data_IF_416905785757
#
_entry.id   IF_416905785757
#
_cell.length_a   1.000
_cell.length_b   1.000
_cell.length_c   1.000
_cell.angle_alpha   90.00
_cell.angle_beta   90.00
_cell.angle_gamma   90.00
#
_symmetry.space_group_name_H-M   'P 1'
#
loop_
_entity.id
_entity.type
_entity.pdbx_description
1 polymer ?
#
# COMPACT_ATOMS: atom_id res chain seq x y z
N UNK A 1 -9.16 18.50 4.94
CA UNK A 1 -9.94 18.47 4.22
C UNK A 1 -11.07 19.29 3.65
N UNK A 2 -10.36 20.45 2.50
CA UNK A 2 -11.70 21.07 1.91
C UNK A 2 -11.86 21.08 0.48
N UNK A 3 -13.04 21.70 -0.23
CA UNK A 3 -12.98 21.38 -1.70
C UNK A 3 -11.73 22.57 -2.35
N UNK A 4 -12.00 22.50 -3.78
CA UNK A 4 -10.82 23.48 -4.25
C UNK A 4 -11.29 24.96 -4.46
N UNK A 5 -12.89 24.53 -5.16
CA UNK A 5 -14.12 25.45 -5.04
C UNK A 5 -15.35 25.00 -5.03
N UNK A 6 -16.38 25.89 -5.29
CA UNK A 6 -17.92 25.52 -4.70
C UNK A 6 -18.38 24.31 -5.68
N UNK A 7 -17.59 23.94 -6.59
CA UNK A 7 -18.42 23.48 -8.04
C UNK A 7 -17.18 21.78 -8.19
N UNK A 8 -16.40 21.63 -6.95
CA UNK A 8 -15.66 20.85 -6.93
C UNK A 8 -16.18 19.79 -6.52
N UNK A 9 -16.09 18.36 -6.73
CA UNK A 9 -16.57 17.46 -6.84
C UNK A 9 -16.00 16.26 -5.52
N UNK A 10 -14.29 16.65 -5.65
CA UNK A 10 -13.48 16.65 -4.43
C UNK A 10 -13.06 16.81 -2.93
N UNK A 11 -12.59 16.67 -2.03
CA UNK A 11 -11.81 17.41 -1.11
C UNK A 11 -10.62 17.07 -0.69
N UNK A 12 -9.76 18.06 -1.42
CA UNK A 12 -8.26 18.03 -1.72
C UNK A 12 -7.75 17.26 -0.22
N UNK A 13 -6.90 16.40 -0.52
CA UNK A 13 -6.13 15.73 0.53
C UNK A 13 -4.22 15.86 -0.01
N UNK A 14 -3.69 16.12 1.00
CA UNK A 14 -2.35 16.75 1.65
C UNK A 14 -1.25 15.78 1.96
N UNK A 15 -0.07 15.61 1.65
CA UNK A 15 1.01 15.24 2.27
C UNK A 15 0.99 15.34 4.16
N UNK A 16 1.26 14.26 4.75
CA UNK A 16 0.97 15.23 5.89
C UNK A 16 3.20 15.05 6.59
N UNK A 17 3.89 14.56 5.69
CA UNK A 17 5.24 14.38 5.88
C UNK A 17 5.53 14.16 4.22
N UNK A 18 6.85 14.99 4.45
CA UNK A 18 7.69 15.01 3.10
C UNK A 18 8.33 13.72 2.90
N UNK A 19 8.11 13.16 1.54
CA UNK A 19 8.50 11.40 1.30
C UNK A 19 8.96 11.34 -0.06
N UNK A 20 10.39 10.90 -0.10
CA UNK A 20 11.18 10.72 -0.73
C UNK A 20 10.78 9.09 -1.31
N UNK A 21 9.86 8.94 -3.19
CA UNK A 21 10.03 8.07 -3.65
C UNK A 21 11.37 7.46 -4.28
N UNK A 22 12.10 6.25 -3.62
CA UNK A 22 13.01 6.19 -4.29
C UNK A 22 12.82 5.46 -4.85
N UNK A 23 12.10 4.37 -5.63
CA UNK A 23 12.17 3.25 -6.37
C UNK A 23 10.64 3.27 -6.81
N UNK A 24 10.42 2.83 -7.81
CA UNK A 24 9.14 2.82 -9.24
C UNK A 24 8.05 1.95 -8.27
N UNK A 25 8.66 1.16 -6.93
CA UNK A 25 7.35 0.33 -6.17
C UNK A 25 6.42 1.41 -6.07
N UNK A 26 4.38 0.84 -5.45
CA UNK A 26 3.94 1.88 -4.75
C UNK A 26 4.38 2.25 -3.26
N UNK A 27 4.16 3.68 -2.68
CA UNK A 27 4.12 3.59 -1.43
C UNK A 27 2.94 4.64 -0.85
N UNK A 28 3.23 4.33 0.23
CA UNK A 28 1.73 5.20 1.13
C UNK A 28 2.58 6.00 1.47
N UNK A 29 1.46 7.43 1.66
CA UNK A 29 1.88 8.28 1.89
C UNK A 29 0.81 9.11 2.83
N UNK A 30 1.21 9.55 4.30
CA UNK A 30 -0.13 9.39 5.17
C UNK A 30 -0.48 10.95 5.15
N UNK A 31 -1.85 11.33 5.06
CA UNK A 31 -2.58 12.73 5.17
C UNK A 31 -2.71 12.90 6.21
N UNK A 32 -2.46 12.55 7.54
CA UNK A 32 -2.90 12.71 8.60
C UNK A 32 -4.53 13.28 9.16
N UNK A 33 -5.44 12.63 8.25
CA UNK A 33 -7.01 12.42 8.10
C UNK A 33 -7.13 11.45 8.48
N UNK A 34 -8.14 11.12 9.09
CA UNK A 34 -8.68 9.74 9.63
C UNK A 34 -10.41 9.88 9.51
N UNK A 35 -10.47 9.06 9.22
CA UNK A 35 -11.79 8.28 9.37
C UNK A 35 -12.97 8.01 10.49
N UNK A 36 -14.11 8.06 10.54
CA UNK A 36 -15.32 7.88 9.32
C UNK A 36 -15.43 9.62 8.55
N UNK A 37 -15.12 9.47 7.56
CA UNK A 37 -15.52 10.33 6.91
C UNK A 37 -16.79 11.73 7.28
N UNK A 38 -16.99 12.47 8.10
CA UNK A 38 -18.37 13.37 7.97
C UNK A 38 -18.52 14.19 7.11
N UNK A 39 -19.51 15.01 6.66
CA UNK A 39 -20.04 15.58 5.66
C UNK A 39 -21.29 16.16 6.17
N UNK A 40 -21.43 17.67 6.64
CA UNK A 40 -22.75 18.14 6.94
C UNK A 40 -23.31 17.20 7.87
N UNK A 41 -22.48 16.53 8.93
CA UNK A 41 -23.13 15.59 9.77
C UNK A 41 -23.44 14.16 9.63
N UNK A 42 -23.15 14.30 7.90
CA UNK A 42 -23.29 12.25 8.05
C UNK A 42 -22.04 11.85 7.16
N UNK A 43 -22.28 10.57 7.86
CA UNK A 43 -21.06 9.40 7.43
C UNK A 43 -21.25 8.94 5.76
N UNK A 44 -20.11 8.99 5.15
CA UNK A 44 -19.78 8.97 3.76
C UNK A 44 -18.37 8.13 3.86
N UNK A 45 -18.57 7.00 2.63
CA UNK A 45 -17.23 6.60 1.92
C UNK A 45 -16.45 7.64 0.90
N UNK A 46 -15.70 7.31 0.26
CA UNK A 46 -15.38 7.69 -0.77
C UNK A 46 -14.08 7.01 -1.68
N UNK A 47 -14.06 7.50 -2.92
CA UNK A 47 -12.69 7.00 -3.74
C UNK A 47 -12.28 8.62 -3.65
N UNK A 48 -10.92 7.78 -3.10
CA UNK A 48 -9.60 8.55 -3.26
C UNK A 48 -9.22 8.69 -4.49
N UNK A 49 -8.65 9.51 -5.59
CA UNK A 49 -8.08 9.47 -6.37
C UNK A 49 -6.83 10.93 -6.47
N UNK A 50 -6.16 10.54 -7.58
CA UNK A 50 -5.06 11.86 -7.65
C UNK A 50 -5.70 12.89 -8.56
N UNK A 51 -4.32 14.04 -8.03
CA UNK A 51 -4.92 15.58 -8.48
C UNK A 51 -4.42 15.76 -10.06
N UNK A 52 -5.27 15.81 -11.15
CA UNK A 52 -4.76 15.77 -12.56
C UNK A 52 -3.66 16.93 -12.61
N UNK A 53 -3.16 17.64 -12.06
CA UNK A 53 -2.28 18.67 -11.32
C UNK A 53 -0.83 17.82 -11.31
N UNK A 54 -0.98 16.43 -10.35
CA UNK A 54 -0.15 16.07 -9.95
C UNK A 54 0.34 14.43 -10.66
N UNK A 55 -0.25 14.12 -11.93
CA UNK A 55 -0.41 12.79 -12.51
C UNK A 55 0.44 13.71 -13.80
N UNK A 56 0.27 15.06 -14.87
CA UNK A 56 1.72 15.38 -15.18
C UNK A 56 3.14 15.43 -15.05
N UNK A 57 3.12 15.66 -13.57
CA UNK A 57 4.59 15.89 -13.01
C UNK A 57 4.90 14.56 -12.62
N UNK A 58 4.74 13.34 -13.34
CA UNK A 58 4.66 12.03 -13.13
C UNK A 58 4.68 11.16 -11.81
N UNK A 59 3.91 11.86 -11.02
CA UNK A 59 3.19 10.92 -9.80
C UNK A 59 1.96 10.68 -10.03
N UNK A 60 2.53 8.96 -9.83
CA UNK A 60 0.64 8.58 -10.37
C UNK A 60 -0.16 8.51 -8.84
N UNK A 61 -1.14 8.49 -8.39
CA UNK A 61 -1.98 8.11 -7.51
C UNK A 61 -3.25 6.93 -7.43
N UNK A 62 -2.88 5.65 -6.81
CA UNK A 62 -3.18 4.43 -7.43
C UNK A 62 -4.93 4.73 -6.94
N UNK A 63 -5.89 4.38 -7.16
CA UNK A 63 -7.18 4.58 -6.77
C UNK A 63 -7.73 3.91 -5.25
N UNK A 64 -8.01 4.57 -4.45
CA UNK A 64 -8.52 3.88 -2.79
C UNK A 64 -9.84 3.88 -3.27
N UNK A 65 -10.72 2.93 -2.99
CA UNK A 65 -11.98 2.93 -1.89
C UNK A 65 -11.63 3.08 -0.63
N UNK A 66 -12.21 3.96 -0.15
CA UNK A 66 -12.47 4.32 2.01
C UNK A 66 -14.18 3.77 2.35
N UNK A 67 -14.31 3.07 2.85
CA UNK A 67 -15.36 2.48 3.32
C UNK A 67 -15.79 3.75 4.50
N UNK A 68 -17.39 3.65 4.65
CA UNK A 68 -17.34 4.35 5.33
C UNK A 68 -17.51 4.01 7.14
N UNK A 69 -17.40 2.99 7.40
CA UNK A 69 -16.95 2.87 8.70
C UNK A 69 -15.63 2.68 8.87
N UNK A 70 -14.40 2.90 7.76
CA UNK A 70 -13.16 3.35 7.82
C UNK A 70 -12.71 4.27 8.83
N UNK A 71 -11.72 3.88 10.29
CA UNK A 71 -11.50 4.49 10.98
C UNK A 71 -10.04 4.94 11.43
N UNK A 72 -9.77 4.52 10.40
CA UNK A 72 -8.09 4.85 10.06
C UNK A 72 -7.68 5.93 9.76
N UNK A 73 -6.55 5.80 9.21
CA UNK A 73 -5.79 7.01 8.53
C UNK A 73 -6.23 6.68 7.14
N UNK A 74 -6.77 8.03 6.30
CA UNK A 74 -6.76 8.09 4.66
C UNK A 74 -5.12 7.80 4.39
N UNK A 75 -4.59 7.07 3.64
CA UNK A 75 -3.45 6.71 3.09
C UNK A 75 -3.34 6.75 1.60
N UNK A 76 -2.57 7.91 0.79
CA UNK A 76 -2.59 8.35 -0.02
C UNK A 76 -1.35 6.68 -1.31
N UNK A 77 -2.01 6.17 -2.05
CA UNK A 77 -1.12 4.78 -2.53
C UNK A 77 -0.89 5.66 -3.89
N UNK A 78 0.54 5.84 -3.58
CA UNK A 78 1.29 6.94 -4.75
C UNK A 78 2.51 5.26 -5.64
N UNK A 79 2.91 6.06 -6.96
CA UNK A 79 4.05 5.32 -7.41
C UNK A 79 4.74 6.67 -8.63
N UNK A 80 5.47 6.06 -9.35
CA UNK A 80 6.06 7.35 -9.83
C UNK A 80 7.15 6.60 -10.73
N UNK A 81 7.08 6.21 -12.13
CA UNK A 81 8.14 5.22 -12.79
C UNK A 81 9.51 6.68 -13.35
N UNK A 82 9.66 7.66 -12.41
CA UNK A 82 10.90 8.43 -12.64
C UNK A 82 11.15 8.90 -11.34
N UNK A 83 11.90 7.71 -10.07
CA UNK A 83 12.84 7.69 -9.01
C UNK A 83 13.94 8.75 -9.50
N UNK A 84 14.36 9.76 -8.25
CA UNK A 84 13.98 10.04 -7.56
C UNK A 84 12.64 11.31 -7.27
N UNK A 85 11.56 10.97 -6.34
CA UNK A 85 10.62 11.97 -6.33
C UNK A 85 10.66 12.24 -5.09
N UNK A 86 10.57 13.65 -5.02
CA UNK A 86 9.90 13.95 -3.34
C UNK A 86 8.30 15.00 -3.88
N UNK A 87 7.70 14.72 -2.69
CA UNK A 87 6.31 15.20 -2.46
C UNK A 87 6.58 15.68 -1.28
N UNK A 88 6.48 16.73 -0.91
CA UNK A 88 6.67 17.92 -0.25
C UNK A 88 5.40 17.60 0.69
N UNK A 89 5.58 18.04 2.56
CA UNK A 89 4.63 18.23 3.26
C UNK A 89 3.74 18.94 2.82
N UNK A 90 2.47 19.34 3.31
CA UNK A 90 1.43 19.79 2.73
C UNK A 90 1.29 20.35 1.07
N UNK A 91 1.89 18.94 0.33
CA UNK A 91 1.53 19.33 -0.94
C UNK A 91 -0.07 18.21 -1.06
N UNK A 92 -0.92 19.38 -1.75
CA UNK A 92 -2.10 18.67 -2.27
C UNK A 92 -1.77 17.43 -3.66
N UNK A 93 -1.77 16.18 -3.29
CA UNK A 93 -1.81 15.37 -4.33
C UNK A 93 -2.67 14.40 -4.93
N UNK A 94 -3.72 14.14 -3.63
CA UNK A 94 -4.84 13.91 -4.00
C UNK A 94 -6.22 14.36 -3.43
N UNK A 95 -7.38 13.51 -3.77
CA UNK A 95 -8.72 14.05 -3.85
C UNK A 95 -9.40 12.77 -3.31
N UNK A 96 -10.55 12.97 -2.26
CA UNK A 96 -11.20 12.43 -1.49
C UNK A 96 -13.03 12.81 -2.45
N UNK A 97 -13.49 12.30 -3.73
CA UNK A 97 -14.76 12.18 -3.59
C UNK A 97 -15.39 11.02 -2.68
N UNK A 98 -16.32 12.05 -2.16
CA UNK A 98 -17.72 11.38 -1.11
C UNK A 98 -18.69 10.58 -2.31
N UNK A 99 -18.97 9.37 -1.44
CA UNK A 99 -20.12 8.77 -1.84
C UNK A 99 -20.73 8.48 -0.94
N UNK A 100 -22.32 8.26 -1.34
CA UNK A 100 -23.40 7.53 -0.16
C UNK A 100 -23.06 6.04 -0.43
N UNK A 101 -22.85 5.60 1.04
CA UNK A 101 -23.09 4.27 0.69
C UNK A 101 -24.30 3.36 0.53
N UNK A 102 -24.44 2.69 -0.52
CA UNK A 102 -25.56 2.62 -1.43
C UNK A 102 -26.29 0.86 -0.52
N UNK A 103 -24.59 0.31 0.01
CA UNK A 103 -25.05 -0.67 0.72
C UNK A 103 -25.45 -1.02 1.75
N UNK A 104 -25.81 0.04 2.35
CA UNK A 104 -26.33 0.39 3.50
C UNK A 104 -27.33 -0.31 4.16
N UNK A 105 -27.55 -1.29 5.38
CA UNK A 105 -28.88 -1.94 5.05
C UNK A 105 -28.57 -3.45 4.73
N UNK A 106 -27.76 -4.25 3.68
CA UNK A 106 -27.50 -5.31 3.36
C UNK A 106 -26.82 -6.14 4.42
N UNK A 107 -27.09 -7.10 3.72
CA UNK A 107 -26.20 -8.33 5.34
C UNK A 107 -24.74 -8.06 5.32
N UNK A 108 -24.05 -8.29 6.09
CA UNK A 108 -22.57 -8.29 5.68
C UNK A 108 -22.09 -10.26 5.67
N UNK A 109 -21.39 -10.30 4.75
CA UNK A 109 -20.39 -11.65 4.82
C UNK A 109 -19.65 -12.46 6.03
N UNK A 110 -19.16 -10.94 6.22
CA UNK A 110 -18.44 -10.83 7.77
C UNK A 110 -18.64 -9.85 8.73
N UNK A 111 -19.03 -10.22 10.26
CA UNK A 111 -19.57 -9.42 11.15
C UNK A 111 -18.32 -8.10 11.29
N UNK A 112 -17.24 -8.57 11.37
CA UNK A 112 -16.37 -7.49 11.63
C UNK A 112 -16.18 -6.06 11.07
N UNK A 113 -16.30 -4.91 11.43
CA UNK A 113 -16.28 -3.87 10.72
C UNK A 113 -14.60 -3.40 10.38
N UNK A 114 -14.45 -3.13 9.36
CA UNK A 114 -13.08 -3.22 8.67
C UNK A 114 -12.38 -2.49 9.49
N UNK A 115 -12.92 -1.17 10.19
CA UNK A 115 -11.84 -0.79 11.46
C UNK A 115 -10.39 -0.01 10.89
N UNK A 116 -9.39 -0.19 11.81
CA UNK A 116 -8.09 0.60 11.12
C UNK A 116 -7.96 -0.28 10.15
N UNK A 117 -7.93 -1.55 9.41
CA UNK A 117 -7.84 -2.93 8.86
C UNK A 117 -7.83 -1.98 7.47
N UNK A 118 -7.28 -0.96 6.78
CA UNK A 118 -7.17 -0.33 5.58
C UNK A 118 -5.73 -1.03 4.78
N UNK A 119 -6.23 -0.85 3.20
CA UNK A 119 -4.91 -0.67 2.29
C UNK A 119 -4.01 -2.05 2.67
N UNK A 120 -4.44 -3.54 2.10
CA UNK A 120 -3.86 -4.42 2.27
C UNK A 120 -3.94 -5.44 3.26
N UNK A 121 -5.10 -5.25 3.80
CA UNK A 121 -5.60 -6.45 4.87
C UNK A 121 -6.13 -7.10 4.47
N UNK A 122 -7.24 -7.29 3.01
CA UNK A 122 -8.44 -8.17 2.89
C UNK A 122 -7.42 -9.06 1.77
N UNK A 123 -6.05 -9.54 1.64
CA UNK A 123 -5.65 -9.99 1.11
C UNK A 123 -3.85 -10.16 0.72
N UNK A 124 -3.07 -10.62 0.84
CA UNK A 124 -1.66 -10.58 0.08
C UNK A 124 -1.80 -10.99 -1.06
N UNK A 125 -1.87 -10.42 -2.08
CA UNK A 125 -1.36 -10.46 -3.04
C UNK A 125 0.01 -10.62 -3.37
N UNK A 126 0.75 -12.07 -2.61
CA UNK A 126 2.27 -12.35 -2.64
C UNK A 126 2.48 -12.30 -4.24
N UNK A 127 3.94 -11.54 -4.62
CA UNK A 127 4.45 -11.88 -5.68
C UNK A 127 5.37 -12.77 -5.69
N UNK A 128 4.54 -14.02 -6.18
CA UNK A 128 5.59 -14.79 -6.90
C UNK A 128 6.32 -14.53 -7.61
N UNK A 129 7.59 -15.28 -6.95
CA UNK A 129 8.83 -15.43 -8.61
C UNK A 129 8.99 -16.77 -8.56
N UNK A 130 9.15 -17.29 -9.74
CA UNK A 130 8.62 -19.14 -10.08
C UNK A 130 10.23 -18.97 -9.52
N UNK A 131 11.05 -20.24 -8.54
CA UNK A 131 11.83 -20.14 -8.29
C UNK A 131 12.99 -20.87 -9.21
N UNK A 132 12.41 -21.26 -10.27
CA UNK A 132 13.10 -21.93 -11.33
C UNK A 132 14.12 -20.67 -11.99
N UNK A 133 13.73 -19.34 -11.71
CA UNK A 133 14.64 -18.15 -12.56
C UNK A 133 15.79 -17.80 -11.44
N UNK A 134 15.56 -17.89 -10.14
CA UNK A 134 16.60 -17.34 -9.27
C UNK A 134 18.03 -17.74 -9.43
N UNK A 135 18.95 -16.88 -8.86
CA UNK A 135 20.37 -17.18 -8.93
C UNK A 135 20.62 -18.30 -8.56
N UNK A 136 21.59 -19.70 -8.49
CA UNK A 136 21.80 -20.27 -7.35
C UNK A 136 23.24 -20.31 -7.05
N UNK A 137 23.39 -20.97 -6.28
CA UNK A 137 25.44 -20.99 -5.86
C UNK A 137 25.46 -22.46 -5.20
N UNK A 138 26.26 -23.04 -5.54
CA UNK A 138 27.29 -23.70 -5.23
C UNK A 138 27.61 -23.32 -3.20
N UNK A 139 26.88 -23.83 -2.27
CA UNK A 139 27.15 -23.47 -0.93
C UNK A 139 27.95 -24.84 -0.62
N UNK A 140 28.58 -25.15 0.73
CA UNK A 140 29.16 -26.42 1.43
C UNK A 140 28.83 -25.66 3.31
N UNK A 141 27.95 -26.70 3.34
CA UNK A 141 27.42 -26.74 4.82
C UNK A 141 28.55 -27.93 5.42
N UNK A 142 28.83 -27.11 6.58
CA UNK A 142 29.58 -28.06 8.07
C UNK A 142 29.52 -28.11 9.20
N UNK A 143 28.87 -29.06 9.62
CA UNK A 143 28.19 -29.06 11.18
C UNK A 143 29.34 -30.26 11.61
N UNK A 144 29.98 -29.90 12.43
CA UNK A 144 30.74 -31.20 13.35
C UNK A 144 32.17 -31.19 12.39
N UNK A 145 32.07 -32.54 12.02
CA UNK A 145 33.22 -33.13 10.80
C UNK A 145 32.54 -33.42 9.64
N UNK A 146 30.87 -33.56 10.10
CA UNK A 146 30.38 -33.92 8.68
C UNK A 146 30.17 -32.85 7.87
N UNK A 147 30.47 -32.61 6.39
CA UNK A 147 29.98 -31.64 5.27
C UNK A 147 29.77 -32.63 4.07
N UNK A 148 28.52 -31.26 3.67
CA UNK A 148 27.62 -31.41 2.34
C UNK A 148 28.07 -30.21 1.61
N UNK A 149 27.99 -30.70 0.49
CA UNK A 149 27.89 -29.81 -0.54
C UNK A 149 26.24 -29.80 -1.56
N UNK A 150 25.48 -28.67 -1.34
CA UNK A 150 24.44 -28.49 -1.45
C UNK A 150 24.34 -27.07 -2.98
N UNK A 151 23.09 -27.38 -3.86
CA UNK A 151 22.75 -26.16 -4.77
C UNK A 151 21.71 -25.04 -3.82
N UNK A 152 22.68 -24.10 -3.54
CA UNK A 152 21.60 -23.27 -2.75
C UNK A 152 20.90 -21.80 -3.47
N UNK A 153 19.76 -21.67 -3.28
CA UNK A 153 19.02 -20.40 -3.87
C UNK A 153 19.65 -19.12 -3.29
N UNK A 154 20.11 -18.52 -4.04
CA UNK A 154 20.41 -16.93 -3.27
C UNK A 154 18.96 -16.10 -2.85
N UNK A 155 18.74 -15.73 -2.51
CA UNK A 155 17.51 -15.03 -2.23
C UNK A 155 18.14 -13.63 -1.34
N UNK A 156 17.76 -12.36 -1.53
CA UNK A 156 18.68 -11.16 -0.92
C UNK A 156 17.92 -10.48 0.00
N UNK A 157 16.52 -11.01 0.16
CA UNK A 157 15.59 -10.42 1.45
C UNK A 157 15.14 -11.75 2.90
N UNK A 158 16.19 -12.57 2.86
CA UNK A 158 15.91 -13.82 3.83
C UNK A 158 17.18 -13.85 4.89
N UNK A 159 17.13 -13.41 6.15
CA UNK A 159 17.80 -13.50 7.42
C UNK A 159 17.94 -14.86 7.46
N UNK A 160 17.13 -15.81 7.47
CA UNK A 160 17.44 -17.61 7.54
C UNK A 160 17.54 -18.18 6.53
N UNK A 161 18.33 -19.10 6.65
CA UNK A 161 18.60 -20.34 5.93
C UNK A 161 17.78 -21.69 5.92
N UNK A 162 16.72 -21.89 5.06
CA UNK A 162 16.10 -23.17 5.52
C UNK A 162 16.78 -24.30 4.65
N UNK A 163 17.22 -25.37 4.73
CA UNK A 163 17.84 -27.11 4.60
C UNK A 163 16.89 -27.90 4.61
N UNK A 164 16.67 -28.89 3.96
CA UNK A 164 15.49 -29.53 3.72
C UNK A 164 15.99 -30.76 5.26
N UNK A 165 15.40 -31.35 5.68
CA UNK A 165 15.98 -32.42 6.53
C UNK A 165 17.14 -33.31 5.77
N UNK A 166 16.16 -34.02 4.81
CA UNK A 166 17.32 -34.69 3.92
C UNK A 166 18.67 -34.16 3.36
N UNK A 167 18.84 -33.17 3.44
CA UNK A 167 20.07 -32.35 2.88
C UNK A 167 20.48 -31.88 4.04
N UNK A 168 20.08 -32.18 5.12
CA UNK A 168 21.10 -32.04 6.59
C UNK A 168 22.17 -32.67 6.55
N UNK A 169 23.57 -32.50 7.42
CA UNK A 169 24.77 -33.06 7.66
C UNK A 169 23.94 -33.42 9.35
#
# INVERSE_FOLDING_TARGET
MQPATTGSLGLDLAAAVTTTLMTSRPAKVPTGVYGPIKINGQTYGGLLLGRSSVTIMGLFVLPGVIDADYTGELQIMVHTPFPPMTIEKGQRIAQLIPLPQVTKGMPALDSHPRSQRGFGSSGLALLTMDLHSRPKKKIKLTYGSDTIELLGLLDTGADTSIVSPEKWP
#
